data_IF_188489336342
#
_entry.id   IF_188489336342
#
_cell.length_a   1.000
_cell.length_b   1.000
_cell.length_c   1.000
_cell.angle_alpha   90.00
_cell.angle_beta   90.00
_cell.angle_gamma   90.00
#
_symmetry.space_group_name_H-M   'P 1'
#
loop_
_entity.id
_entity.type
_entity.pdbx_description
1 polymer ?
#
# COMPACT_ATOMS: atom_id res chain seq x y z
N UNK A 1 27.77 -2.92 23.87
CA UNK A 1 27.13 -2.53 22.26
C UNK A 1 27.04 -3.53 21.92
N UNK A 2 25.30 -3.87 22.30
CA UNK A 2 24.91 -5.13 21.17
C UNK A 2 24.51 -5.43 20.07
N UNK A 3 25.44 -6.63 19.57
CA UNK A 3 25.26 -7.17 18.20
C UNK A 3 24.73 -7.14 17.71
N UNK A 4 23.86 -6.56 16.63
CA UNK A 4 22.81 -6.68 16.40
C UNK A 4 22.05 -8.27 15.27
N UNK A 5 21.12 -9.03 16.20
CA UNK A 5 21.04 -9.89 15.34
C UNK A 5 21.43 -10.03 13.86
N UNK A 6 21.73 -10.87 12.88
CA UNK A 6 21.71 -10.73 11.39
C UNK A 6 20.53 -10.94 11.13
N UNK A 7 19.20 -11.77 11.93
CA UNK A 7 17.60 -11.99 11.68
C UNK A 7 16.56 -10.91 12.34
N UNK A 8 17.28 -9.79 12.89
CA UNK A 8 16.36 -9.07 13.60
C UNK A 8 15.12 -8.65 12.56
N UNK A 9 13.71 -8.00 12.93
CA UNK A 9 13.28 -7.88 12.19
C UNK A 9 13.35 -5.94 11.20
N UNK A 10 14.07 -5.42 12.22
CA UNK A 10 14.64 -4.26 11.61
C UNK A 10 15.48 -4.80 10.22
N UNK A 11 16.38 -5.66 10.48
CA UNK A 11 17.35 -5.74 9.03
C UNK A 11 16.78 -6.75 8.23
N UNK A 12 15.63 -7.20 8.37
CA UNK A 12 14.68 -7.54 6.93
C UNK A 12 14.26 -7.09 6.71
N UNK A 13 13.46 -5.74 7.55
CA UNK A 13 12.96 -4.82 6.66
C UNK A 13 13.90 -4.00 6.05
N UNK A 14 14.61 -3.25 6.21
CA UNK A 14 15.98 -2.69 5.70
C UNK A 14 15.85 -3.66 4.05
N UNK A 15 16.64 -5.04 4.36
CA UNK A 15 16.84 -5.73 3.21
C UNK A 15 15.42 -5.59 1.84
N UNK A 16 14.16 -6.05 2.99
CA UNK A 16 13.28 -6.00 1.80
C UNK A 16 13.21 -4.64 1.15
N UNK A 17 13.31 -3.66 1.38
CA UNK A 17 13.18 -2.32 1.01
C UNK A 17 14.04 -2.02 -0.38
N UNK A 18 15.59 -2.17 0.36
CA UNK A 18 16.49 -1.67 -0.54
C UNK A 18 17.45 -3.30 -1.64
N UNK A 19 17.27 -4.30 -0.80
CA UNK A 19 17.57 -5.21 -1.76
C UNK A 19 16.09 -6.34 -2.43
N UNK A 20 14.89 -6.34 -1.82
CA UNK A 20 14.22 -7.05 -2.68
C UNK A 20 13.33 -6.74 -3.65
N UNK A 21 12.44 -5.10 -2.90
CA UNK A 21 11.73 -4.86 -3.68
C UNK A 21 12.57 -3.61 -4.81
N UNK A 22 13.73 -3.11 -4.34
CA UNK A 22 14.20 -2.10 -5.21
C UNK A 22 15.35 -3.04 -6.63
N UNK A 23 16.47 -4.09 -5.98
CA UNK A 23 16.80 -4.70 -6.64
C UNK A 23 16.58 -5.67 -7.69
N UNK A 24 15.91 -6.69 -6.90
CA UNK A 24 15.12 -7.40 -7.70
C UNK A 24 13.65 -7.50 -8.07
N UNK A 25 12.83 -6.39 -7.14
CA UNK A 25 11.60 -6.42 -8.29
C UNK A 25 11.30 -5.50 -9.08
N UNK A 26 12.14 -4.45 -9.23
CA UNK A 26 12.13 -3.19 -9.81
C UNK A 26 10.83 -2.64 -9.95
N UNK A 27 10.56 -2.72 -8.62
CA UNK A 27 8.74 -1.91 -8.31
C UNK A 27 9.21 -0.59 -8.93
N UNK A 28 8.05 -0.04 -9.09
CA UNK A 28 7.69 1.59 -9.23
C UNK A 28 8.22 2.21 -7.48
N UNK A 29 8.56 3.74 -7.98
CA UNK A 29 8.35 4.43 -6.79
C UNK A 29 6.86 4.63 -6.06
N UNK A 30 6.04 4.34 -6.85
CA UNK A 30 4.45 5.04 -6.22
C UNK A 30 4.44 3.50 -4.95
N UNK A 31 4.56 2.17 -5.83
CA UNK A 31 4.63 0.81 -5.02
C UNK A 31 5.48 1.13 -3.94
N UNK A 32 6.59 1.45 -3.79
CA UNK A 32 7.63 1.34 -2.67
C UNK A 32 7.22 2.65 -1.57
N UNK A 33 6.39 3.71 -1.78
CA UNK A 33 5.80 4.49 -1.08
C UNK A 33 4.75 3.88 -0.35
N UNK A 34 3.86 3.11 -1.23
CA UNK A 34 2.65 2.34 -1.07
C UNK A 34 3.06 1.27 0.36
N UNK A 35 4.22 0.40 -0.37
CA UNK A 35 4.35 -0.71 0.95
C UNK A 35 5.24 -0.32 2.06
N UNK A 36 6.28 0.88 2.30
CA UNK A 36 6.55 1.42 3.14
C UNK A 36 5.39 2.40 4.24
N UNK A 37 4.61 2.74 3.75
CA UNK A 37 3.38 2.84 4.60
C UNK A 37 2.37 2.76 4.88
N UNK A 38 2.39 1.05 4.24
CA UNK A 38 1.63 0.00 5.32
C UNK A 38 1.81 -0.10 6.09
N UNK A 39 4.01 -1.31 5.93
CA UNK A 39 4.35 -1.72 6.74
C UNK A 39 4.70 -0.49 8.20
N UNK A 40 4.93 0.94 7.66
CA UNK A 40 5.13 1.70 9.36
C UNK A 40 3.57 1.57 9.74
N UNK A 41 2.53 1.34 9.22
CA UNK A 41 0.94 1.65 9.96
C UNK A 41 1.19 0.52 10.57
N UNK A 42 1.40 -0.78 10.17
CA UNK A 42 1.44 -2.49 10.30
C UNK A 42 2.21 -2.11 12.03
N UNK A 43 3.30 -1.74 11.67
CA UNK A 43 4.44 -2.17 13.20
C UNK A 43 4.08 -1.02 14.10
N UNK A 44 3.41 0.52 13.81
CA UNK A 44 2.74 1.38 14.44
C UNK A 44 1.52 0.37 15.29
N UNK A 45 0.61 -0.27 14.74
CA UNK A 45 -0.05 -0.89 15.09
C UNK A 45 0.42 -2.11 16.48
N UNK A 46 1.40 -3.14 15.83
CA UNK A 46 1.97 -4.01 16.83
C UNK A 46 2.57 -3.09 17.96
N UNK A 47 3.17 -2.54 17.89
CA UNK A 47 3.95 -1.55 18.82
C UNK A 47 2.52 -1.04 20.29
N UNK A 48 1.60 -0.67 19.98
CA UNK A 48 0.68 -0.44 20.12
C UNK A 48 -0.37 -1.05 20.91
N UNK A 49 -0.49 -2.79 20.24
CA UNK A 49 -1.48 -3.38 20.98
C UNK A 49 -0.36 -4.54 21.73
N UNK A 50 1.05 -4.38 21.50
CA UNK A 50 1.83 -5.19 21.96
C UNK A 50 2.54 -4.56 23.63
N UNK A 51 1.80 -2.91 23.20
CA UNK A 51 2.40 -1.93 23.94
C UNK A 51 4.17 -1.87 24.73
N UNK A 52 4.79 -2.21 23.42
CA UNK A 52 6.21 -2.27 22.59
C UNK A 52 6.55 -0.89 22.21
N UNK A 53 8.28 -0.58 22.54
CA UNK A 53 9.05 0.26 21.19
C UNK A 53 8.73 -0.87 20.05
N UNK A 54 8.89 0.03 18.90
CA UNK A 54 8.87 -0.57 17.65
C UNK A 54 10.28 -1.20 17.43
N UNK A 55 11.81 -0.36 18.39
CA UNK A 55 12.61 -1.67 17.98
C UNK A 55 12.73 -3.07 18.57
N UNK A 56 12.13 -2.91 19.86
CA UNK A 56 11.38 -4.05 20.33
C UNK A 56 10.64 -5.06 19.93
N UNK A 57 10.09 -4.96 18.25
CA UNK A 57 9.73 -5.86 17.51
C UNK A 57 10.49 -6.54 17.30
N UNK A 58 9.74 -7.99 17.40
CA UNK A 58 10.45 -9.52 16.95
C UNK A 58 9.98 -10.23 15.38
N UNK A 59 10.40 -11.37 15.32
CA UNK A 59 9.58 -11.76 14.06
C UNK A 59 8.66 -12.52 14.83
N UNK A 60 8.49 -12.64 16.08
CA UNK A 60 7.54 -13.75 17.02
C UNK A 60 6.05 -12.96 16.81
N UNK A 61 6.17 -11.41 16.95
CA UNK A 61 5.05 -10.22 16.48
C UNK A 61 4.22 -10.86 15.68
N UNK A 62 5.11 -11.36 14.85
CA UNK A 62 4.32 -11.27 13.14
C UNK A 62 3.85 -12.36 13.16
N UNK A 63 2.02 -12.51 13.73
CA UNK A 63 1.27 -13.50 13.56
C UNK A 63 -0.13 -13.55 12.39
N UNK A 64 -0.89 -14.16 12.28
CA UNK A 64 -1.24 -14.49 11.38
C UNK A 64 -3.12 -13.82 12.10
N UNK A 65 -3.00 -13.68 13.12
CA UNK A 65 -3.72 -12.89 14.37
C UNK A 65 -3.77 -11.67 14.80
N UNK A 66 -2.52 -11.24 14.48
CA UNK A 66 -1.93 -9.77 14.34
C UNK A 66 -2.04 -9.06 13.26
N UNK A 67 -1.74 -9.67 12.43
CA UNK A 67 -2.24 -9.24 10.72
C UNK A 67 -4.01 -9.49 10.21
N UNK A 68 -4.93 -10.35 11.25
CA UNK A 68 -6.16 -9.58 10.73
C UNK A 68 -6.71 -8.86 11.54
N UNK A 69 -5.84 -8.81 13.21
CA UNK A 69 -6.26 -7.50 14.28
C UNK A 69 -5.80 -6.02 13.34
N UNK A 70 -4.71 -6.19 12.46
CA UNK A 70 -4.20 -4.92 11.39
C UNK A 70 -5.22 -4.93 10.92
N UNK A 71 -5.85 -5.70 9.67
CA UNK A 71 -6.81 -5.33 8.85
C UNK A 71 -8.18 -5.36 9.30
N UNK A 72 -8.31 -5.50 10.45
CA UNK A 72 -9.37 -4.94 11.16
C UNK A 72 -9.73 -3.69 11.96
N UNK A 73 -9.00 -3.23 12.54
CA UNK A 73 -8.37 -1.68 12.72
C UNK A 73 -8.36 -0.34 11.65
N UNK A 74 -7.46 -1.30 10.83
CA UNK A 74 -7.82 -0.44 9.39
C UNK A 74 -8.80 -0.27 9.04
N UNK A 75 -9.94 -0.60 8.96
CA UNK A 75 -11.15 -0.92 8.44
C UNK A 75 -12.18 -0.26 9.61
N UNK A 76 -12.29 -0.45 10.69
CA UNK A 76 -12.92 -0.27 11.98
C UNK A 76 -12.76 1.53 12.43
N UNK A 77 -11.12 1.69 12.52
CA UNK A 77 -11.06 3.00 13.28
C UNK A 77 -10.39 3.71 12.58
N UNK A 78 -9.81 3.68 11.23
CA UNK A 78 -9.12 4.27 9.65
C UNK A 78 -10.26 4.51 9.08
N UNK A 79 -11.92 3.84 8.64
CA UNK A 79 -12.56 4.24 7.86
C UNK A 79 -11.59 3.74 6.30
N UNK A 80 -10.84 2.81 6.27
CA UNK A 80 -10.43 2.74 5.04
C UNK A 80 -11.32 1.77 4.23
N UNK A 81 -11.41 1.82 3.32
CA UNK A 81 -12.05 0.92 2.14
C UNK A 81 -11.40 -0.42 2.08
N UNK A 82 -12.61 -1.61 1.28
CA UNK A 82 -11.95 -2.54 1.01
C UNK A 82 -10.69 -3.13 0.22
N UNK A 83 -10.78 -2.26 -0.69
CA UNK A 83 -9.15 -1.83 -1.83
C UNK A 83 -8.51 -1.57 -1.27
N UNK A 84 -8.02 -0.23 -0.36
CA UNK A 84 -7.43 0.06 0.69
C UNK A 84 -6.50 -0.81 1.79
N UNK A 85 -7.58 -1.95 2.20
CA UNK A 85 -7.36 -2.76 3.12
C UNK A 85 -6.40 -3.78 2.51
N UNK A 86 -6.88 -4.22 1.38
CA UNK A 86 -6.71 -4.98 0.32
C UNK A 86 -4.93 -4.82 -0.32
N UNK A 87 -4.42 -3.47 -0.31
CA UNK A 87 -3.29 -3.03 -0.86
C UNK A 87 -2.57 -3.23 0.16
N UNK A 88 -2.50 -3.11 1.72
CA UNK A 88 -1.99 -3.19 2.78
C UNK A 88 -1.87 -4.56 3.46
N UNK A 89 -2.92 -5.32 2.87
CA UNK A 89 -2.99 -6.76 2.99
C UNK A 89 -1.40 -7.03 1.91
N UNK A 90 -1.39 -7.07 0.50
CA UNK A 90 -0.42 -6.89 -0.50
C UNK A 90 0.57 -6.51 0.02
N UNK A 91 0.88 -5.49 0.63
CA UNK A 91 2.25 -5.29 1.06
C UNK A 91 3.20 -6.02 2.43
N UNK A 92 1.89 -6.69 3.33
CA UNK A 92 2.07 -7.38 4.21
C UNK A 92 2.64 -8.84 3.49
N UNK A 93 1.93 -9.50 2.77
CA UNK A 93 2.07 -10.61 2.47
C UNK A 93 3.78 -10.56 1.52
N UNK A 94 4.22 -9.27 0.56
CA UNK A 94 5.03 -9.14 -0.06
C UNK A 94 6.19 -9.20 0.96
N UNK A 95 6.26 -8.74 1.53
CA UNK A 95 7.27 -8.55 3.15
C UNK A 95 7.08 -9.88 3.77
N UNK A 96 6.19 -10.69 4.17
CA UNK A 96 6.62 -11.84 4.56
C UNK A 96 6.77 -13.19 3.86
N UNK A 97 6.59 -12.80 2.17
CA UNK A 97 7.27 -13.70 1.19
C UNK A 97 9.08 -13.58 1.03
N UNK A 98 8.89 -11.98 1.55
CA UNK A 98 10.59 -11.95 1.94
C UNK A 98 11.02 -12.81 2.83
N UNK A 99 10.28 -12.65 4.00
CA UNK A 99 10.79 -13.28 5.41
C UNK A 99 10.86 -14.71 5.44
N UNK A 100 9.84 -15.48 4.20
CA UNK A 100 10.27 -17.26 4.30
C UNK A 100 11.24 -17.16 3.22
N UNK A 101 11.75 -16.37 2.30
CA UNK A 101 13.19 -16.50 1.74
C UNK A 101 14.43 -15.90 2.32
N UNK A 102 14.38 -15.16 3.35
CA UNK A 102 15.53 -15.16 4.53
C UNK A 102 15.85 -16.13 5.77
N UNK A 103 14.17 -16.60 6.19
CA UNK A 103 14.28 -17.92 7.38
C UNK A 103 12.92 -18.91 7.31
N UNK A 104 13.41 -19.72 6.44
CA UNK A 104 12.78 -20.92 6.33
C UNK A 104 12.22 -21.74 7.66
N UNK A 105 12.77 -21.52 8.65
CA UNK A 105 12.69 -22.33 10.08
C UNK A 105 10.93 -21.80 10.79
N UNK A 106 10.82 -21.15 10.11
CA UNK A 106 9.21 -19.98 10.74
C UNK A 106 8.11 -20.54 9.23
N UNK A 107 8.18 -21.11 8.88
CA UNK A 107 7.55 -21.19 7.36
C UNK A 107 5.63 -21.50 7.60
N UNK A 108 5.60 -22.13 8.55
CA UNK A 108 4.57 -22.39 9.35
C UNK A 108 3.45 -21.16 9.34
N UNK A 109 4.41 -20.18 10.23
CA UNK A 109 4.12 -19.06 10.86
C UNK A 109 3.24 -18.19 9.76
N UNK A 110 4.51 -18.21 8.44
CA UNK A 110 4.26 -17.20 7.56
C UNK A 110 3.44 -17.83 6.27
N UNK A 111 3.04 -18.69 6.44
CA UNK A 111 2.16 -19.74 5.15
C UNK A 111 0.89 -19.16 5.73
N UNK A 112 0.25 -19.11 7.28
CA UNK A 112 -0.84 -19.04 7.61
C UNK A 112 -1.13 -16.98 7.56
N UNK A 113 0.39 -16.29 7.32
CA UNK A 113 -0.09 -15.03 6.94
C UNK A 113 -0.71 -15.17 5.86
N UNK A 114 0.24 -15.74 4.95
CA UNK A 114 -0.13 -15.53 3.15
C UNK A 114 -1.02 -16.21 2.91
N UNK A 115 -1.91 -16.99 3.56
CA UNK A 115 -3.13 -17.82 3.66
C UNK A 115 -4.28 -16.92 3.39
N UNK A 116 -4.23 -15.55 4.38
CA UNK A 116 -4.85 -14.42 4.63
C UNK A 116 -6.27 -13.96 3.66
N UNK A 117 -6.70 -14.88 2.78
CA UNK A 117 -7.75 -13.61 1.66
C UNK A 117 -8.18 -12.76 1.69
N UNK A 118 -8.47 -12.02 0.79
CA UNK A 118 -8.64 -10.57 0.64
C UNK A 118 -9.55 -10.20 0.54
N UNK A 119 -10.64 -9.40 1.22
CA UNK A 119 -11.69 -8.97 1.68
C UNK A 119 -12.53 -8.49 0.06
N UNK A 120 -13.28 -9.24 -0.05
CA UNK A 120 -14.56 -8.97 -1.50
C UNK A 120 -14.49 -7.06 -1.08
N UNK A 121 -14.10 -6.51 -2.25
CA UNK A 121 -14.32 -4.76 -2.17
C UNK A 121 -15.42 -5.04 -3.32
N UNK A 122 -16.46 -4.04 -3.04
CA UNK A 122 -17.66 -3.85 -4.21
C UNK A 122 -16.77 -2.64 -5.08
N UNK A 123 -16.75 -3.35 -6.69
CA UNK A 123 -15.96 -1.81 -7.46
C UNK A 123 -17.25 -0.98 -7.23
N UNK A 124 -17.36 0.29 -6.72
CA UNK A 124 -18.37 1.46 -7.18
C UNK A 124 -18.23 1.42 -8.63
N UNK A 125 -18.94 1.70 -9.52
CA UNK A 125 -18.92 1.71 -11.29
C UNK A 125 -18.25 3.71 -11.27
N UNK A 126 -17.16 3.28 -11.97
CA UNK A 126 -16.76 4.57 -12.07
C UNK A 126 -17.73 5.77 -12.21
N UNK A 127 -17.30 7.08 -11.63
CA UNK A 127 -18.54 8.41 -12.12
C UNK A 127 -17.86 8.45 -13.17
N UNK A 128 -18.76 8.53 -14.37
CA UNK A 128 -18.29 9.22 -15.36
C UNK A 128 -19.16 10.24 -15.86
N UNK A 129 -18.79 10.93 -16.74
CA UNK A 129 -19.28 12.50 -17.62
C UNK A 129 -20.25 12.25 -18.63
N UNK A 130 -21.49 12.08 -18.84
CA UNK A 130 -22.23 12.21 -20.26
C UNK A 130 -21.54 12.71 -21.12
N UNK A 131 -21.42 13.13 -22.47
CA UNK A 131 -21.28 13.67 -23.48
C UNK A 131 -21.41 15.10 -23.18
N UNK A 132 -22.40 15.87 -22.89
CA UNK A 132 -22.92 16.74 -22.61
C UNK A 132 -22.41 17.53 -21.17
N UNK A 133 -22.39 16.75 -20.07
CA UNK A 133 -21.43 17.22 -18.97
C UNK A 133 -20.09 17.50 -19.42
N UNK A 134 -19.93 16.59 -19.76
CA UNK A 134 -18.25 16.45 -20.27
C UNK A 134 -17.73 18.04 -21.55
N UNK A 135 -18.61 18.36 -21.97
CA UNK A 135 -18.90 19.28 -22.96
C UNK A 135 -18.97 20.95 -22.14
N UNK A 136 -20.01 20.47 -21.06
CA UNK A 136 -20.38 22.07 -19.99
C UNK A 136 -19.02 22.40 -19.57
N UNK A 137 -18.39 20.94 -18.67
CA UNK A 137 -17.18 21.37 -18.24
C UNK A 137 -16.24 21.81 -18.92
N UNK A 138 -15.65 21.62 -20.22
CA UNK A 138 -14.61 22.08 -20.93
C UNK A 138 -15.03 23.46 -21.33
N UNK A 139 -16.37 23.77 -21.57
CA UNK A 139 -16.32 25.21 -21.87
C UNK A 139 -16.79 26.06 -20.56
N UNK A 140 -16.93 25.91 -19.77
CA UNK A 140 -16.51 26.58 -18.60
C UNK A 140 -15.33 26.89 -17.91
N UNK A 141 -14.39 26.72 -18.79
CA UNK A 141 -12.96 27.19 -19.05
C UNK A 141 -12.78 28.26 -19.23
N UNK A 142 -12.22 29.57 -18.75
CA UNK A 142 -12.09 31.06 -19.22
C UNK A 142 -11.03 31.21 -19.89
N UNK A 143 -11.22 31.03 -21.25
CA UNK A 143 -9.91 31.33 -22.31
C UNK A 143 -9.77 32.55 -22.43
N UNK A 144 -9.71 33.52 -21.89
CA UNK A 144 -9.39 34.57 -21.89
C UNK A 144 -7.45 34.99 -21.00
N UNK A 145 -7.34 33.93 -20.43
CA UNK A 145 -6.01 34.09 -20.12
C UNK A 145 -5.34 33.12 -20.55
N UNK A 146 -3.76 33.06 -20.54
CA UNK A 146 -3.25 32.12 -20.97
C UNK A 146 -2.86 30.30 -20.58
N UNK A 147 -2.95 30.32 -18.99
CA UNK A 147 -3.22 29.10 -17.77
C UNK A 147 -5.02 28.82 -18.67
N UNK A 148 -5.99 29.75 -18.74
CA UNK A 148 -7.18 28.72 -19.22
C UNK A 148 -7.44 28.18 -20.99
N UNK A 149 -6.32 28.87 -21.64
CA UNK A 149 -6.27 28.44 -22.76
C UNK A 149 -5.54 26.58 -22.80
N UNK A 150 -4.70 26.70 -22.04
CA UNK A 150 -3.53 25.47 -21.77
C UNK A 150 -4.36 24.59 -20.97
N UNK A 151 -5.44 24.79 -20.13
CA UNK A 151 -6.52 24.01 -19.22
C UNK A 151 -7.52 23.39 -20.49
N UNK A 152 -7.95 24.44 -21.13
CA UNK A 152 -8.86 23.85 -22.18
C UNK A 152 -8.07 23.53 -22.93
N UNK A 153 -7.28 23.50 -23.33
CA UNK A 153 -6.22 22.32 -24.82
C UNK A 153 -6.42 21.05 -23.78
N UNK A 154 -5.79 21.00 -22.57
CA UNK A 154 -5.46 20.03 -22.17
C UNK A 154 -6.70 18.95 -21.45
N UNK A 155 -7.61 19.81 -21.62
CA UNK A 155 -9.16 18.73 -20.89
C UNK A 155 -9.77 18.23 -22.65
N UNK A 156 -9.46 18.96 -23.26
CA UNK A 156 -10.03 18.53 -24.41
C UNK A 156 -8.94 17.53 -25.39
N UNK A 157 -7.92 17.40 -25.36
CA UNK A 157 -6.89 16.66 -25.30
C UNK A 157 -7.31 15.43 -24.61
N UNK A 158 -7.55 15.63 -23.28
CA UNK A 158 -7.43 13.86 -22.45
C UNK A 158 -8.81 13.46 -23.13
N UNK A 159 -10.12 14.24 -23.05
CA UNK A 159 -11.49 13.64 -23.60
C UNK A 159 -11.53 13.16 -24.80
N UNK A 160 -10.85 14.04 -25.69
CA UNK A 160 -10.76 12.94 -27.03
C UNK A 160 -10.21 11.62 -27.37
N UNK A 161 -9.05 11.61 -26.52
CA UNK A 161 -8.18 10.46 -26.68
C UNK A 161 -7.90 9.66 -25.67
N UNK A 162 -8.77 9.54 -24.24
CA UNK A 162 -8.95 8.50 -23.35
C UNK A 162 -7.28 8.63 -22.51
N UNK A 163 -6.40 9.59 -22.88
CA UNK A 163 -5.18 9.26 -21.82
C UNK A 163 -4.75 9.63 -20.40
N UNK A 164 -4.27 9.15 -19.75
CA UNK A 164 -4.14 9.21 -18.64
C UNK A 164 -3.04 10.07 -17.77
N UNK A 165 -3.06 10.91 -16.43
CA UNK A 165 -2.28 11.73 -16.23
C UNK A 165 -1.27 11.13 -15.09
#
# INVERSE_FOLDING_TARGET
MSRAKPDSLLTLTQSFFFGYLQSTRGVSSHTLRAYRDALKLFFLFLAGQKRKQIAELDLDDIQAEAVLAFLDYIESKRSNSAVTRNCRLAAIRSFVQHLLRCDVTRAGQYGRILAIQTKRAIHRAVAYLEPEEARAVIAAVDTGSQRGRRDHALLLLLYNTGARI
#
